data_IF_428479900092
#
_entry.id   IF_428479900092
#
_cell.length_a   1.000
_cell.length_b   1.000
_cell.length_c   1.000
_cell.angle_alpha   90.00
_cell.angle_beta   90.00
_cell.angle_gamma   90.00
#
_symmetry.space_group_name_H-M   'P 1'
#
loop_
_entity.id
_entity.type
_entity.pdbx_description
1 polymer ?
#
# COMPACT_ATOMS: atom_id res chain seq x y z
N UNK A 1 -1.59 12.73 -2.48
CA UNK A 1 -1.20 12.27 -4.18
C UNK A 1 -2.89 11.97 -4.14
N UNK A 2 -3.17 12.44 -5.17
CA UNK A 2 -4.51 12.03 -6.25
C UNK A 2 -4.51 11.20 -7.08
N UNK A 3 -4.92 10.02 -6.70
CA UNK A 3 -5.10 8.68 -7.94
C UNK A 3 -4.77 7.29 -7.33
N UNK A 4 -5.29 6.26 -7.92
CA UNK A 4 -4.49 5.00 -7.34
C UNK A 4 -3.40 4.93 -8.44
N UNK A 5 -2.50 4.08 -7.90
CA UNK A 5 -1.12 3.71 -7.99
C UNK A 5 -1.14 2.07 -7.69
N UNK A 6 -0.10 1.47 -8.56
CA UNK A 6 0.05 -0.13 -8.51
C UNK A 6 0.90 -0.01 -7.74
N UNK A 7 0.66 -1.47 -6.72
CA UNK A 7 1.53 -2.03 -5.77
C UNK A 7 3.01 -2.17 -6.64
N UNK A 8 3.25 -2.48 -7.35
CA UNK A 8 4.84 -2.61 -7.96
C UNK A 8 5.65 -1.22 -8.41
N UNK A 9 4.26 -0.31 -9.00
CA UNK A 9 5.39 1.08 -9.38
C UNK A 9 5.91 1.78 -7.65
N UNK A 10 4.86 1.74 -6.82
CA UNK A 10 4.79 1.53 -5.47
C UNK A 10 6.16 1.19 -4.71
N UNK A 11 6.54 0.29 -4.79
CA UNK A 11 7.98 -0.77 -4.58
C UNK A 11 9.04 -0.20 -5.57
N UNK A 12 8.40 0.25 -6.47
CA UNK A 12 10.01 0.22 -7.41
C UNK A 12 10.57 2.06 -7.22
N UNK A 13 9.37 2.88 -6.86
CA UNK A 13 10.18 4.29 -6.79
C UNK A 13 10.83 4.29 -5.16
N UNK A 14 10.16 2.83 -4.27
CA UNK A 14 10.75 3.40 -2.53
C UNK A 14 11.69 2.17 -3.02
N UNK A 15 12.27 1.76 -4.05
CA UNK A 15 13.75 1.51 -4.43
C UNK A 15 13.65 0.04 -3.30
N UNK A 16 12.52 -0.66 -3.22
CA UNK A 16 12.29 -2.03 -2.81
C UNK A 16 13.41 -3.13 -3.64
N UNK A 17 14.03 -3.95 -2.69
CA UNK A 17 14.94 -4.69 -3.72
C UNK A 17 14.05 -6.01 -4.26
N UNK A 18 14.32 -6.87 -4.97
CA UNK A 18 13.43 -7.70 -5.67
C UNK A 18 13.35 -8.84 -5.06
N UNK A 19 13.46 -9.90 -3.82
CA UNK A 19 13.70 -10.21 -2.67
C UNK A 19 12.17 -9.61 -1.80
N UNK A 20 12.30 -8.71 -1.27
CA UNK A 20 11.19 -8.01 -0.38
C UNK A 20 10.22 -7.73 -1.54
N UNK A 21 10.00 -7.45 -2.57
CA UNK A 21 8.98 -6.87 -3.17
C UNK A 21 7.99 -8.44 -3.31
N UNK A 22 8.69 -9.51 -3.81
CA UNK A 22 8.11 -10.94 -3.61
C UNK A 22 7.41 -11.26 -2.16
N UNK A 23 7.79 -10.63 -1.11
CA UNK A 23 7.85 -10.93 0.34
C UNK A 23 7.08 -9.50 0.95
N UNK A 24 6.32 -8.66 0.00
CA UNK A 24 5.74 -7.62 0.30
C UNK A 24 3.83 -8.14 0.65
N UNK A 25 3.43 -8.34 2.24
CA UNK A 25 2.56 -8.69 2.78
C UNK A 25 1.18 -6.86 2.07
N UNK A 26 -0.12 -7.36 1.71
CA UNK A 26 -1.01 -6.38 1.72
C UNK A 26 -2.20 -6.81 2.69
N UNK A 27 -2.36 -5.81 3.06
CA UNK A 27 -3.98 -6.07 3.57
C UNK A 27 -5.14 -5.78 2.47
N UNK A 28 -6.51 -6.66 2.72
CA UNK A 28 -7.15 -6.49 1.54
C UNK A 28 -8.67 -5.96 2.61
N UNK A 29 -9.74 -5.59 2.11
CA UNK A 29 -10.82 -5.40 2.38
C UNK A 29 -11.51 -5.46 1.41
N UNK A 30 -12.44 -7.03 1.02
CA UNK A 30 -13.06 -7.79 -0.27
C UNK A 30 -11.98 -7.88 -1.57
N UNK A 31 -11.97 -7.00 -2.42
CA UNK A 31 -11.06 -7.13 -3.55
C UNK A 31 -10.12 -5.55 -3.23
N UNK A 32 -10.37 -4.93 -2.40
CA UNK A 32 -9.58 -3.69 -2.30
C UNK A 32 -8.47 -3.76 -1.32
N UNK A 33 -7.32 -3.59 -2.00
CA UNK A 33 -6.06 -3.56 -1.28
C UNK A 33 -6.32 -1.86 -0.39
N UNK A 34 -5.96 -2.17 1.25
CA UNK A 34 -6.76 -1.10 1.69
C UNK A 34 -4.82 -1.02 2.77
N UNK A 35 -4.53 -1.42 2.91
CA UNK A 35 -2.65 -1.48 3.29
C UNK A 35 -1.88 -2.54 2.28
N UNK A 36 -0.43 -1.77 2.44
CA UNK A 36 1.18 -2.15 2.67
C UNK A 36 1.69 -2.44 3.60
N UNK A 37 1.29 -3.50 4.32
CA UNK A 37 1.94 -3.61 5.50
C UNK A 37 3.41 -3.81 5.91
N UNK A 38 3.74 -2.04 6.75
CA UNK A 38 5.18 -1.98 6.70
C UNK A 38 5.07 -0.82 6.19
N UNK A 39 4.21 0.26 5.21
CA UNK A 39 5.05 0.50 4.14
C UNK A 39 3.95 1.89 3.98
N UNK A 40 2.64 1.64 3.55
CA UNK A 40 1.30 2.91 3.28
C UNK A 40 -0.03 2.03 3.34
N UNK A 41 -0.85 3.17 4.39
CA UNK A 41 -1.91 2.55 3.88
C UNK A 41 -2.88 3.25 2.78
N UNK A 42 -4.28 2.67 2.66
CA UNK A 42 -4.72 3.44 1.71
C UNK A 42 -5.67 4.38 2.40
N UNK A 43 -5.43 5.69 1.69
CA UNK A 43 -5.72 7.28 1.93
C UNK A 43 -7.41 7.07 2.40
N UNK A 44 -7.98 6.38 2.19
CA UNK A 44 -9.12 6.29 2.17
C UNK A 44 -9.99 5.28 3.64
N UNK A 45 -8.67 4.32 3.85
CA UNK A 45 -9.02 3.68 5.34
C UNK A 45 -7.81 4.25 6.32
N UNK A 46 -7.32 5.69 6.36
CA UNK A 46 -6.73 6.04 7.64
C UNK A 46 -7.57 6.81 8.48
N UNK A 47 -7.54 6.67 9.69
CA UNK A 47 -8.12 7.46 10.64
C UNK A 47 -7.74 8.90 10.67
N UNK A 48 -8.61 9.26 10.74
CA UNK A 48 -8.54 10.96 10.84
C UNK A 48 -8.92 11.46 12.08
N UNK A 49 -8.89 13.22 12.60
CA UNK A 49 -9.33 13.15 14.06
C UNK A 49 -10.37 12.77 14.48
N UNK A 50 -11.61 12.95 13.54
CA UNK A 50 -12.82 12.42 13.60
C UNK A 50 -13.77 11.28 13.88
N UNK A 51 -12.40 10.12 13.53
CA UNK A 51 -12.83 9.12 13.93
C UNK A 51 -11.29 8.13 14.31
#
# INVERSE_FOLDING_TARGET
>A
MSGRKKVSDYLIDHKVPLPEKARQFVLLSGDEIVWLVGRRIDDRYRLTAET
#
